data_IF_341399696205
#
_entry.id   IF_341399696205
#
_cell.length_a   1.000
_cell.length_b   1.000
_cell.length_c   1.000
_cell.angle_alpha   90.00
_cell.angle_beta   90.00
_cell.angle_gamma   90.00
#
_symmetry.space_group_name_H-M   'P 1'
#
loop_
_entity.id
_entity.type
_entity.pdbx_description
1 polymer ?
#
# COMPACT_ATOMS: atom_id res chain seq x y z
N UNK A 1 33.54 -9.52 25.14
CA UNK A 1 33.23 -9.90 26.24
C UNK A 1 31.48 -9.74 25.77
N UNK A 2 31.05 -11.08 25.71
CA UNK A 2 30.25 -11.24 25.14
C UNK A 2 28.85 -11.41 26.22
N UNK A 3 28.54 -9.84 26.48
CA UNK A 3 27.29 -9.95 27.29
C UNK A 3 26.68 -11.03 27.30
N UNK A 4 26.48 -12.29 28.70
CA UNK A 4 25.66 -12.37 28.25
C UNK A 4 23.72 -12.57 28.18
N UNK A 5 22.68 -12.76 27.37
CA UNK A 5 21.84 -12.03 26.82
C UNK A 5 20.66 -12.37 28.00
N UNK A 6 20.33 -11.09 27.80
CA UNK A 6 19.06 -10.87 28.97
C UNK A 6 18.12 -11.49 29.36
N UNK A 7 17.77 -12.71 30.03
CA UNK A 7 16.57 -12.97 30.09
C UNK A 7 15.03 -12.68 30.34
N UNK A 8 15.36 -10.94 30.87
CA UNK A 8 14.20 -10.40 30.31
C UNK A 8 14.09 -9.54 29.27
N UNK A 9 14.46 -9.52 28.41
CA UNK A 9 14.14 -8.98 26.67
C UNK A 9 13.13 -10.23 26.36
N UNK A 10 12.36 -9.63 25.67
CA UNK A 10 11.24 -10.36 25.22
C UNK A 10 12.09 -11.12 23.75
N UNK A 11 11.73 -12.31 23.48
CA UNK A 11 12.14 -12.88 22.24
C UNK A 11 10.86 -13.54 21.84
N UNK A 12 11.09 -13.69 20.25
CA UNK A 12 9.98 -14.82 19.40
C UNK A 12 10.79 -16.48 19.10
N UNK A 13 10.38 -16.77 19.97
CA UNK A 13 10.94 -18.43 19.93
C UNK A 13 9.77 -19.29 18.86
N UNK A 14 11.05 -20.00 17.68
CA UNK A 14 9.76 -21.09 17.24
C UNK A 14 10.53 -22.40 17.29
N UNK A 15 9.32 -23.27 16.87
CA UNK A 15 9.99 -24.88 17.72
C UNK A 15 8.69 -25.43 16.63
N UNK A 16 8.98 -26.65 15.77
CA UNK A 16 8.19 -27.44 15.09
C UNK A 16 7.08 -26.33 14.41
N UNK A 17 7.48 -25.06 14.13
CA UNK A 17 6.16 -24.67 12.89
C UNK A 17 5.85 -23.68 14.18
N UNK A 18 5.51 -24.09 15.31
CA UNK A 18 5.08 -22.89 16.45
C UNK A 18 5.96 -21.64 16.70
N UNK A 19 4.82 -20.78 16.93
CA UNK A 19 5.89 -19.11 17.46
C UNK A 19 5.33 -19.10 18.94
N UNK A 20 5.96 -18.82 19.93
CA UNK A 20 5.81 -18.41 21.38
C UNK A 20 6.51 -17.15 21.10
N UNK A 21 5.90 -15.70 21.77
CA UNK A 21 6.62 -14.58 21.99
C UNK A 21 6.15 -14.16 23.36
N UNK A 22 7.48 -14.15 24.59
CA UNK A 22 7.25 -14.27 25.65
C UNK A 22 9.27 -13.56 26.16
N UNK A 23 9.05 -13.35 27.30
CA UNK A 23 11.21 -12.89 27.42
C UNK A 23 11.33 -14.36 27.70
N UNK A 24 12.70 -14.66 27.69
CA UNK A 24 13.46 -14.77 26.85
C UNK A 24 13.16 -16.38 27.38
N UNK A 25 13.63 -16.13 29.46
CA UNK A 25 13.72 -17.12 29.80
C UNK A 25 12.50 -18.66 30.24
N UNK A 26 11.38 -17.36 30.25
CA UNK A 26 10.16 -18.46 30.24
C UNK A 26 10.15 -19.00 28.63
N UNK A 27 9.99 -18.19 27.87
CA UNK A 27 9.78 -18.41 26.27
C UNK A 27 10.70 -19.53 25.93
N UNK A 28 11.56 -19.62 26.28
CA UNK A 28 12.49 -21.00 26.15
C UNK A 28 12.54 -22.04 26.95
N UNK A 29 11.89 -21.79 27.99
CA UNK A 29 12.15 -23.04 28.83
C UNK A 29 10.66 -23.63 28.36
N UNK A 30 9.18 -22.93 27.88
CA UNK A 30 8.53 -23.40 27.38
C UNK A 30 8.34 -24.61 26.43
N UNK A 31 9.39 -24.19 26.14
CA UNK A 31 9.51 -24.88 24.21
C UNK A 31 10.59 -26.01 24.55
N UNK A 32 11.51 -26.49 25.88
CA UNK A 32 12.11 -27.42 25.93
C UNK A 32 11.52 -28.17 27.18
N UNK A 33 10.62 -27.60 27.74
CA UNK A 33 9.48 -28.70 28.75
C UNK A 33 8.95 -29.40 27.75
N UNK A 34 8.00 -28.98 26.66
CA UNK A 34 7.48 -29.43 25.90
C UNK A 34 8.59 -30.86 25.03
N UNK A 35 9.22 -30.67 25.55
CA UNK A 35 10.42 -31.89 24.77
C UNK A 35 10.96 -31.37 23.40
N UNK A 36 10.97 -30.05 23.17
CA UNK A 36 11.08 -29.65 21.51
C UNK A 36 12.06 -28.83 21.75
N UNK A 37 13.11 -29.14 20.55
CA UNK A 37 14.67 -27.65 20.31
C UNK A 37 14.24 -26.17 19.85
N UNK A 38 14.52 -25.24 20.73
CA UNK A 38 14.39 -23.85 20.30
C UNK A 38 15.30 -24.04 18.36
N UNK A 39 14.11 -23.85 17.49
CA UNK A 39 15.21 -23.74 16.09
C UNK A 39 15.35 -22.35 15.77
N UNK A 40 15.19 -21.45 16.48
CA UNK A 40 15.71 -19.81 16.47
C UNK A 40 14.91 -18.83 17.53
N UNK A 41 15.33 -17.66 17.44
CA UNK A 41 15.42 -16.96 18.41
C UNK A 41 15.30 -15.73 17.54
N UNK A 42 14.48 -14.26 18.16
CA UNK A 42 14.51 -13.18 17.35
C UNK A 42 14.49 -12.15 18.43
N UNK A 43 14.82 -11.16 18.32
CA UNK A 43 14.61 -9.83 19.08
C UNK A 43 13.87 -8.16 18.47
N UNK A 44 13.72 -7.30 18.78
CA UNK A 44 13.62 -6.04 17.89
C UNK A 44 15.10 -5.43 17.13
N UNK A 45 15.91 -5.87 17.62
CA UNK A 45 17.06 -5.64 16.72
C UNK A 45 17.20 -6.21 15.65
N UNK A 46 16.82 -7.51 15.52
CA UNK A 46 17.14 -8.21 14.44
C UNK A 46 16.34 -7.74 12.70
N UNK A 47 15.20 -6.55 13.44
CA UNK A 47 14.35 -6.54 12.35
C UNK A 47 14.75 -4.84 12.07
N UNK A 48 15.84 -4.51 12.53
CA UNK A 48 17.10 -3.03 12.07
C UNK A 48 16.65 -1.57 11.54
N UNK A 49 15.49 -1.43 11.78
CA UNK A 49 14.06 -0.50 11.45
C UNK A 49 13.74 -0.06 12.35
N UNK A 50 13.67 1.71 12.61
CA UNK A 50 13.25 2.48 13.63
C UNK A 50 11.73 2.81 12.70
N UNK A 51 11.59 2.34 11.84
CA UNK A 51 9.76 2.19 11.43
C UNK A 51 9.03 1.32 11.96
N UNK A 52 9.86 0.29 11.95
CA UNK A 52 9.12 -1.31 12.47
C UNK A 52 8.76 -1.32 14.15
N UNK A 53 6.96 -1.01 13.66
CA UNK A 53 6.39 -1.68 14.75
C UNK A 53 5.85 -2.76 15.52
N UNK A 54 6.21 -2.92 17.05
CA UNK A 54 5.88 -4.15 17.54
C UNK A 54 5.06 -4.91 17.44
N UNK A 55 4.27 -5.60 16.90
CA UNK A 55 3.11 -6.38 16.59
C UNK A 55 2.02 -5.98 18.22
N UNK A 56 2.22 -5.91 18.96
CA UNK A 56 1.70 -5.81 20.26
C UNK A 56 1.57 -4.23 20.91
N UNK A 57 2.75 -3.41 19.97
CA UNK A 57 2.05 -2.09 20.48
C UNK A 57 1.83 -0.88 19.94
N UNK A 58 1.35 -1.67 17.91
CA UNK A 58 1.00 -0.84 17.37
C UNK A 58 -0.86 -0.74 17.35
N UNK A 59 -1.26 0.36 16.77
CA UNK A 59 -2.68 0.73 16.90
C UNK A 59 -3.82 -0.77 16.95
N UNK A 60 -4.64 -0.97 17.33
CA UNK A 60 -5.71 -1.97 17.35
C UNK A 60 -6.23 -2.06 16.04
N UNK A 61 -5.93 -0.95 15.24
CA UNK A 61 -7.22 -0.89 13.70
C UNK A 61 -5.91 -1.20 12.62
N UNK A 62 -4.43 -1.38 13.09
CA UNK A 62 -3.66 -1.59 11.90
C UNK A 62 -4.03 -2.78 11.06
N UNK A 63 -3.56 -2.30 10.01
CA UNK A 63 -4.12 -3.57 8.69
C UNK A 63 -5.51 -3.72 8.51
N UNK A 64 -6.85 -3.14 9.70
CA UNK A 64 -8.27 -3.84 9.32
C UNK A 64 -8.60 -3.15 8.43
N UNK A 65 -8.07 -2.00 7.97
CA UNK A 65 -8.83 -0.98 6.98
C UNK A 65 -8.28 -1.68 5.95
N UNK A 66 -7.48 -1.42 5.63
CA UNK A 66 -6.70 -2.38 4.08
C UNK A 66 -7.60 -3.98 3.83
N UNK A 67 -7.28 -4.74 5.07
CA UNK A 67 -8.22 -5.76 4.45
C UNK A 67 -10.06 -5.84 4.02
N UNK A 68 -10.69 -4.79 4.43
CA UNK A 68 -12.02 -4.94 4.44
C UNK A 68 -11.76 -3.76 2.97
N UNK A 69 -10.83 -3.45 2.52
CA UNK A 69 -11.17 -2.52 1.38
C UNK A 69 -10.43 -3.32 0.49
N UNK A 70 -9.88 -4.48 0.67
CA UNK A 70 -9.13 -5.47 -0.39
C UNK A 70 -10.30 -6.43 -0.68
N UNK A 71 -11.35 -7.00 0.27
CA UNK A 71 -12.51 -7.62 -0.12
C UNK A 71 -13.95 -6.94 -1.24
N UNK A 72 -13.64 -5.46 -1.04
CA UNK A 72 -14.27 -4.45 -1.58
C UNK A 72 -13.81 -4.20 -2.85
N UNK A 73 -12.44 -3.89 -3.16
CA UNK A 73 -11.63 -3.96 -4.30
C UNK A 73 -11.88 -5.13 -5.44
N UNK A 74 -11.58 -6.31 -4.60
CA UNK A 74 -12.63 -7.16 -5.70
C UNK A 74 -13.83 -7.75 -6.18
N UNK A 75 -14.90 -7.08 -5.20
CA UNK A 75 -16.19 -6.79 -6.13
C UNK A 75 -16.29 -5.49 -6.44
N UNK A 76 -15.13 -4.49 -6.63
CA UNK A 76 -15.31 -3.31 -7.27
C UNK A 76 -14.78 -3.61 -8.83
N UNK A 77 -13.93 -4.65 -8.70
CA UNK A 77 -12.75 -4.91 -9.94
C UNK A 77 -13.51 -5.91 -10.85
N UNK A 78 -14.57 -7.25 -9.96
CA UNK A 78 -15.20 -7.76 -10.97
C UNK A 78 -16.90 -7.00 -11.20
N UNK A 79 -16.87 -5.50 -11.12
CA UNK A 79 -18.06 -5.19 -11.96
C UNK A 79 -17.26 -4.05 -12.48
N UNK A 80 -16.07 -3.34 -12.42
CA UNK A 80 -15.54 -2.47 -13.10
C UNK A 80 -14.98 -3.17 -14.90
N UNK A 81 -14.54 -4.26 -14.30
CA UNK A 81 -13.75 -4.83 -15.51
C UNK A 81 -14.64 -5.60 -16.56
N UNK A 82 -15.81 -6.16 -16.39
CA UNK A 82 -16.95 -6.38 -17.85
C UNK A 82 -17.26 -5.22 -17.92
N UNK A 83 -17.59 -4.50 -17.51
CA UNK A 83 -18.24 -3.04 -18.16
C UNK A 83 -17.30 -2.18 -18.90
N UNK A 84 -15.97 -2.44 -18.62
CA UNK A 84 -14.91 -1.96 -19.34
C UNK A 84 -14.79 -2.79 -20.77
N UNK A 85 -14.45 -4.05 -20.51
CA UNK A 85 -14.93 -5.00 -21.80
C UNK A 85 -15.49 -5.40 -22.75
N UNK A 86 -17.04 -4.76 -22.23
CA UNK A 86 -18.19 -4.45 -23.09
C UNK A 86 -18.17 -3.15 -23.81
N UNK A 87 -17.15 -1.91 -23.74
CA UNK A 87 -17.34 -0.72 -24.66
C UNK A 87 -15.97 -1.23 -25.70
N UNK A 88 -15.27 -2.00 -24.58
CA UNK A 88 -14.13 -1.86 -25.60
C UNK A 88 -12.59 -2.74 -25.05
N UNK A 89 -11.67 -3.28 -26.18
CA UNK A 89 -10.96 -3.65 -25.29
C UNK A 89 -9.64 -2.53 -24.74
N UNK A 90 -10.13 -1.32 -25.23
CA UNK A 90 -9.00 -0.73 -24.21
C UNK A 90 -9.62 -0.36 -23.06
N UNK A 91 -10.85 -0.07 -22.69
CA UNK A 91 -11.47 0.11 -21.94
C UNK A 91 -11.40 -0.94 -20.76
N UNK A 92 -11.23 -2.21 -21.46
CA UNK A 92 -11.10 -3.59 -20.48
C UNK A 92 -10.22 -3.92 -20.01
N UNK A 93 -8.89 -3.29 -20.76
CA UNK A 93 -7.29 -3.63 -20.53
C UNK A 93 -6.87 -2.75 -19.81
N UNK A 94 -7.62 -1.44 -19.55
CA UNK A 94 -7.17 -0.10 -18.64
C UNK A 94 -7.68 -0.14 -17.23
N UNK A 95 -8.74 -0.76 -17.51
CA UNK A 95 -9.56 -0.76 -16.12
C UNK A 95 -9.06 -2.22 -14.68
N UNK A 96 -8.91 -3.17 -15.87
CA UNK A 96 -8.20 -4.63 -15.48
C UNK A 96 -6.89 -3.98 -14.77
N UNK A 97 -6.03 -3.41 -15.63
CA UNK A 97 -4.35 -2.83 -14.74
C UNK A 97 -4.83 -2.08 -13.36
N UNK A 98 -5.83 -1.09 -13.83
CA UNK A 98 -6.09 -0.46 -12.56
C UNK A 98 -7.30 -1.17 -10.80
N UNK A 99 -7.90 -1.79 -11.28
CA UNK A 99 -8.71 -3.01 -10.47
C UNK A 99 -7.25 -4.03 -9.99
N UNK A 100 -6.01 -4.68 -10.67
CA UNK A 100 -5.86 -5.79 -10.25
C UNK A 100 -4.28 -4.74 -9.35
N UNK A 101 -4.25 -3.90 -9.48
CA UNK A 101 -3.30 -2.62 -8.80
C UNK A 101 -3.79 -2.42 -7.64
N UNK A 102 -4.61 -2.29 -7.13
CA UNK A 102 -5.73 -1.77 -5.88
C UNK A 102 -6.05 -2.66 -5.16
N UNK A 103 -6.63 -4.06 -5.65
CA UNK A 103 -6.19 -5.22 -5.04
C UNK A 103 -4.78 -5.68 -4.46
N UNK A 104 -3.61 -5.62 -5.26
CA UNK A 104 -2.63 -5.26 -5.01
C UNK A 104 -2.21 -5.04 -3.87
N UNK A 105 -2.23 -3.05 -3.79
CA UNK A 105 -2.21 -2.23 -2.26
C UNK A 105 -3.20 -2.83 -1.43
N UNK A 106 -4.15 -3.24 -1.58
CA UNK A 106 -4.89 -3.53 0.00
C UNK A 106 -4.92 -5.09 0.60
N UNK A 107 -4.42 -6.06 -0.53
CA UNK A 107 -4.08 -7.09 0.00
C UNK A 107 -2.93 -7.18 0.29
N UNK A 108 -1.65 -6.93 0.01
CA UNK A 108 -0.51 -7.14 0.21
C UNK A 108 -0.35 -6.13 1.77
N UNK A 109 -0.79 -5.30 1.90
CA UNK A 109 -1.02 -4.08 2.91
C UNK A 109 -1.61 -4.65 3.96
N UNK A 110 -2.51 -5.61 4.02
CA UNK A 110 -3.52 -6.05 4.78
C UNK A 110 -2.51 -7.48 4.97
N UNK A 111 -1.97 -8.06 4.58
CA UNK A 111 -1.07 -9.26 4.66
C UNK A 111 -0.30 -9.19 5.50
N UNK A 112 0.88 -7.40 4.68
CA UNK A 112 1.94 -6.72 5.52
C UNK A 112 1.86 -6.54 7.00
N UNK A 113 0.17 -5.91 7.24
CA UNK A 113 0.09 -5.59 8.92
C UNK A 113 -0.28 -6.42 9.43
N UNK A 114 -1.47 -7.51 8.93
CA UNK A 114 -2.11 -8.43 9.49
C UNK A 114 -1.47 -10.08 10.36
N UNK A 115 -0.33 -10.29 9.35
CA UNK A 115 0.37 -11.46 9.95
C UNK A 115 1.79 -11.04 10.87
N UNK A 116 2.05 -11.89 11.71
CA UNK A 116 3.47 -11.33 12.55
C UNK A 116 4.43 -12.51 11.70
N UNK A 117 5.63 -11.60 11.48
CA UNK A 117 6.56 -12.39 10.45
C UNK A 117 8.01 -12.42 11.17
N UNK A 118 8.24 -12.96 10.49
CA UNK A 118 10.38 -13.43 10.75
C UNK A 118 10.74 -11.71 10.28
N UNK A 119 11.92 -11.81 11.10
CA UNK A 119 12.76 -10.81 10.46
C UNK A 119 13.14 -10.24 9.07
N UNK A 120 13.37 -11.70 8.21
CA UNK A 120 13.34 -12.23 7.21
C UNK A 120 11.84 -11.52 6.12
N UNK A 121 11.25 -12.07 6.45
CA UNK A 121 9.39 -12.06 6.21
C UNK A 121 9.04 -10.95 6.16
N UNK A 122 9.18 -9.82 7.01
CA UNK A 122 9.01 -8.49 7.62
C UNK A 122 9.78 -7.69 6.21
N UNK A 123 11.00 -8.16 5.93
CA UNK A 123 11.75 -6.95 5.08
C UNK A 123 11.06 -7.15 3.66
N UNK A 124 11.04 -8.39 3.22
CA UNK A 124 9.73 -8.99 2.08
C UNK A 124 9.05 -8.30 2.03
N UNK A 125 7.80 -8.41 2.83
CA UNK A 125 6.85 -7.62 2.74
C UNK A 125 6.52 -6.49 2.93
N UNK A 126 7.51 -5.47 3.41
CA UNK A 126 7.33 -4.06 3.30
C UNK A 126 8.41 -3.91 2.50
N UNK A 127 9.04 -4.66 1.91
CA UNK A 127 9.31 -4.58 0.17
C UNK A 127 7.99 -4.12 -0.64
N UNK A 128 6.96 -5.43 -0.81
CA UNK A 128 6.46 -5.47 -1.28
C UNK A 128 5.23 -4.33 -0.85
N UNK A 129 4.75 -4.06 0.33
CA UNK A 129 3.79 -3.45 0.35
C UNK A 129 4.46 -1.69 0.16
N UNK A 130 5.32 -1.34 -0.06
CA UNK A 130 5.55 0.00 -0.34
C UNK A 130 6.23 0.23 -1.35
N UNK A 131 6.66 -1.27 -2.30
CA UNK A 131 6.21 -0.78 -3.93
C UNK A 131 4.69 -0.80 -4.43
N UNK A 132 3.60 -1.73 -3.66
CA UNK A 132 2.50 -1.26 -4.20
C UNK A 132 2.27 0.11 -4.10
N UNK A 133 2.67 0.99 -3.54
CA UNK A 133 2.54 2.42 -3.47
C UNK A 133 2.50 2.51 -5.16
N UNK A 134 3.70 2.64 -5.79
CA UNK A 134 4.19 3.16 -6.89
C UNK A 134 3.26 2.22 -8.19
N UNK A 135 3.36 1.21 -7.41
CA UNK A 135 2.33 0.75 -8.98
C UNK A 135 0.70 0.80 -8.69
N UNK A 136 0.32 1.03 -7.53
CA UNK A 136 -1.24 1.62 -7.50
C UNK A 136 -1.12 3.14 -8.00
N UNK A 137 -0.41 3.99 -8.49
CA UNK A 137 -0.01 5.51 -8.70
C UNK A 137 -0.32 5.16 -10.40
N UNK A 138 0.71 4.57 -10.89
CA UNK A 138 0.13 4.21 -12.06
C UNK A 138 -0.47 3.16 -12.68
N UNK A 139 -0.88 2.41 -11.91
CA UNK A 139 -2.32 1.64 -12.34
C UNK A 139 -3.57 2.87 -12.04
N UNK A 140 -3.11 3.71 -11.42
CA UNK A 140 -4.38 4.65 -11.40
C UNK A 140 -4.11 5.28 -12.85
N UNK A 141 -3.43 6.22 -13.03
CA UNK A 141 -3.07 6.42 -14.38
C UNK A 141 -3.53 5.68 -15.76
N UNK A 142 -3.42 4.43 -15.69
CA UNK A 142 -3.41 3.58 -16.72
C UNK A 142 -4.67 4.16 -17.33
N UNK A 143 -6.50 3.65 -16.82
CA UNK A 143 -7.67 4.30 -17.12
C UNK A 143 -7.33 5.76 -17.91
N UNK A 144 -6.66 6.55 -17.24
CA UNK A 144 -7.17 8.30 -17.42
C UNK A 144 -6.20 8.75 -18.42
N UNK A 145 -5.28 7.77 -18.65
CA UNK A 145 -4.38 7.98 -19.90
C UNK A 145 -4.73 7.67 -21.17
N UNK A 146 -5.30 6.27 -21.13
CA UNK A 146 -5.88 5.52 -22.36
C UNK A 146 -7.25 6.04 -22.85
N UNK A 147 -8.13 6.63 -21.76
CA UNK A 147 -9.14 6.99 -21.56
C UNK A 147 -10.17 8.47 -21.88
N UNK A 148 -9.30 9.36 -21.18
CA UNK A 148 -9.62 10.71 -20.93
C UNK A 148 -8.40 11.55 -21.22
N UNK A 149 -7.79 11.40 -22.25
CA UNK A 149 -6.33 12.14 -22.08
C UNK A 149 -6.31 12.04 -24.09
N UNK A 150 -5.92 13.39 -24.44
CA UNK A 150 -6.05 13.07 -26.39
C UNK A 150 -4.52 12.37 -26.20
N UNK A 151 -4.43 11.50 -27.68
CA UNK A 151 -2.99 10.81 -27.96
C UNK A 151 -2.33 12.10 -29.04
N UNK A 152 -1.02 12.53 -28.77
CA UNK A 152 -0.14 11.28 -27.94
C UNK A 152 -0.08 11.36 -26.86
N UNK A 153 -0.49 12.55 -25.88
CA UNK A 153 -0.04 12.92 -24.61
C UNK A 153 -0.57 11.88 -23.42
N UNK A 154 -1.59 11.29 -23.45
CA UNK A 154 -1.72 9.99 -22.60
C UNK A 154 -0.68 9.25 -22.95
N UNK A 155 -0.15 8.51 -23.61
CA UNK A 155 0.70 7.49 -23.67
C UNK A 155 2.15 8.02 -23.41
N UNK A 156 2.46 9.32 -23.26
CA UNK A 156 3.70 10.20 -22.71
C UNK A 156 3.63 10.09 -21.56
N UNK A 157 2.49 10.09 -20.66
CA UNK A 157 2.06 10.57 -19.22
C UNK A 157 2.21 8.63 -18.80
N UNK A 158 1.42 7.98 -19.67
CA UNK A 158 1.40 6.58 -19.40
C UNK A 158 2.65 6.02 -19.26
N UNK A 159 3.69 6.42 -20.10
CA UNK A 159 4.97 5.76 -19.87
C UNK A 159 5.99 6.37 -18.76
N UNK A 160 5.95 8.00 -18.56
CA UNK A 160 6.73 8.60 -17.37
C UNK A 160 5.93 8.12 -16.31
N UNK A 161 4.65 7.69 -16.15
CA UNK A 161 4.24 7.67 -14.66
C UNK A 161 4.76 6.03 -14.22
N UNK A 162 4.63 5.31 -15.63
CA UNK A 162 5.18 3.43 -15.25
C UNK A 162 6.56 3.25 -15.10
N UNK A 163 7.36 4.62 -15.74
CA UNK A 163 9.05 4.58 -15.85
C UNK A 163 9.28 4.96 -14.12
N UNK A 164 8.33 6.25 -13.82
CA UNK A 164 8.56 6.60 -12.27
C UNK A 164 7.86 5.21 -11.25
N UNK A 165 7.15 4.61 -11.94
CA UNK A 165 6.84 3.79 -10.73
C UNK A 165 7.68 2.26 -10.58
N UNK A 166 7.91 1.81 -11.44
CA UNK A 166 9.31 0.92 -11.76
C UNK A 166 10.49 1.45 -10.66
N UNK A 167 11.34 2.68 -11.49
CA UNK A 167 11.99 3.40 -10.34
C UNK A 167 11.69 3.38 -8.96
N UNK A 168 10.47 3.63 -8.65
CA UNK A 168 10.20 3.60 -7.15
C UNK A 168 10.12 2.39 -6.38
N UNK A 169 9.78 1.00 -7.26
CA UNK A 169 10.01 0.14 -6.90
C UNK A 169 11.62 -0.84 -7.05
N UNK A 170 12.18 -0.16 -7.73
CA UNK A 170 13.70 -1.15 -8.05
C UNK A 170 14.20 -0.23 -6.25
N UNK A 171 13.95 1.10 -6.15
CA UNK A 171 14.54 1.68 -5.03
C UNK A 171 13.89 0.82 -3.48
N UNK A 172 12.46 0.68 -3.64
CA UNK A 172 11.54 0.09 -2.52
C UNK A 172 12.99 -2.09 -2.44
N UNK A 173 12.99 -2.06 -3.63
CA UNK A 173 13.71 -3.38 -3.16
C UNK A 173 15.22 -3.46 -3.42
N UNK A 174 15.89 -2.51 -3.56
CA UNK A 174 17.11 -2.02 -3.01
C UNK A 174 17.06 -1.43 -1.69
N UNK A 175 16.67 -0.75 -1.01
CA UNK A 175 16.75 -0.23 -0.09
C UNK A 175 15.44 -0.38 0.58
N UNK A 176 14.76 -1.34 1.50
CA UNK A 176 13.47 -1.20 1.94
C UNK A 176 13.54 -0.81 3.40
N UNK A 177 14.63 -0.13 4.36
CA UNK A 177 14.50 0.13 5.08
C UNK A 177 14.51 1.74 5.04
N UNK A 178 14.66 2.53 3.49
CA UNK A 178 14.79 3.89 3.42
C UNK A 178 13.37 4.57 4.19
N UNK A 179 13.89 5.46 5.04
CA UNK A 179 13.45 6.74 5.36
C UNK A 179 12.06 6.98 4.86
N UNK A 180 10.78 7.38 5.65
CA UNK A 180 9.57 7.67 4.87
C UNK A 180 9.97 8.96 4.32
N UNK A 181 10.63 9.59 4.87
CA UNK A 181 10.64 11.57 3.89
C UNK A 181 11.38 10.94 2.88
N UNK A 182 12.15 9.83 1.98
CA UNK A 182 12.93 9.78 0.88
C UNK A 182 11.14 9.06 0.22
N UNK A 183 10.64 8.18 0.46
CA UNK A 183 9.56 7.22 -0.09
C UNK A 183 8.43 8.40 -0.65
N UNK A 184 7.48 9.29 0.67
CA UNK A 184 6.95 10.18 0.53
C UNK A 184 6.05 11.18 -0.28
N UNK A 185 7.65 12.03 -0.37
CA UNK A 185 7.81 12.95 -1.69
C UNK A 185 7.81 12.34 -2.86
N UNK A 186 9.10 11.01 -2.92
CA UNK A 186 8.32 10.09 -4.70
C UNK A 186 6.61 9.76 -5.09
N UNK A 187 6.46 9.11 -3.72
CA UNK A 187 4.61 8.72 -4.12
C UNK A 187 4.02 10.12 -4.38
N UNK A 188 4.24 11.14 -3.81
CA UNK A 188 3.41 12.52 -3.50
C UNK A 188 3.88 13.21 -5.11
N UNK A 189 5.00 13.09 -6.00
CA UNK A 189 5.37 13.58 -6.64
C UNK A 189 5.47 12.86 -8.10
N UNK A 190 4.82 11.43 -7.77
CA UNK A 190 4.72 10.81 -9.11
C UNK A 190 3.28 10.84 -9.49
N UNK A 191 2.39 10.83 -7.97
CA UNK A 191 0.58 11.07 -7.97
C UNK A 191 0.53 12.59 -8.51
N UNK A 192 1.14 13.51 -8.84
CA UNK A 192 1.18 14.57 -9.12
C UNK A 192 0.83 15.10 -10.61
N UNK A 193 1.65 14.20 -11.17
CA UNK A 193 1.71 14.15 -13.11
C UNK A 193 0.13 14.49 -13.34
N UNK A 194 -1.06 14.54 -12.52
CA UNK A 194 -2.30 14.63 -13.27
C UNK A 194 -2.19 16.00 -13.16
N UNK A 195 -1.42 17.13 -12.85
CA UNK A 195 -1.87 18.29 -12.95
C UNK A 195 -1.34 18.92 -14.50
N UNK A 196 -0.74 17.72 -15.27
CA UNK A 196 -0.73 18.18 -16.95
C UNK A 196 -2.13 17.56 -17.70
N UNK A 197 -2.54 17.06 -17.42
CA UNK A 197 -3.92 16.26 -17.56
C UNK A 197 -5.36 16.67 -17.02
N UNK A 198 -5.70 17.53 -16.43
CA UNK A 198 -6.39 17.92 -15.80
C UNK A 198 -7.42 18.96 -16.86
N UNK A 199 -7.00 19.14 -17.79
CA UNK A 199 -7.85 19.62 -18.71
C UNK A 199 -8.74 19.07 -20.06
N UNK A 200 -7.44 17.63 -20.12
CA UNK A 200 -8.40 17.14 -20.94
C UNK A 200 -9.41 15.96 -20.27
N UNK A 201 -8.74 15.88 -19.23
CA UNK A 201 -9.76 15.18 -17.97
C UNK A 201 -11.20 15.91 -18.10
N UNK A 202 -11.09 17.03 -18.26
CA UNK A 202 -12.64 17.96 -17.60
C UNK A 202 -13.18 17.86 -19.28
N UNK A 203 -12.69 17.58 -20.43
CA UNK A 203 -13.45 18.13 -21.97
C UNK A 203 -13.04 16.73 -21.96
N UNK A 204 -13.06 15.57 -21.68
CA UNK A 204 -13.46 14.07 -21.79
C UNK A 204 -14.14 13.51 -21.31
N UNK A 205 -13.56 13.28 -19.86
CA UNK A 205 -13.98 12.72 -18.80
C UNK A 205 -15.26 13.39 -17.80
N UNK A 206 -15.09 14.36 -18.19
CA UNK A 206 -16.05 15.45 -17.62
C UNK A 206 -15.73 15.77 -16.37
N UNK A 207 -16.52 16.96 -15.52
CA UNK A 207 -16.47 17.90 -14.48
C UNK A 207 -16.34 16.74 -13.02
N UNK A 208 -16.91 15.95 -13.67
CA UNK A 208 -17.55 14.87 -11.77
C UNK A 208 -16.31 13.91 -11.65
N UNK A 209 -15.64 13.41 -13.20
CA UNK A 209 -14.26 12.64 -13.04
C UNK A 209 -12.90 13.88 -12.57
N UNK A 210 -13.02 15.21 -12.87
CA UNK A 210 -12.02 15.69 -12.35
C UNK A 210 -12.41 16.34 -11.32
N UNK A 211 -13.33 16.70 -10.45
CA UNK A 211 -13.45 17.00 -9.26
C UNK A 211 -12.92 15.68 -8.17
N UNK A 212 -13.47 14.44 -9.00
CA UNK A 212 -13.10 13.07 -7.73
C UNK A 212 -11.43 12.98 -8.27
N UNK A 213 -11.07 12.98 -9.14
CA UNK A 213 -9.57 12.64 -9.13
C UNK A 213 -8.62 13.87 -8.21
N UNK A 214 -9.27 15.12 -8.39
CA UNK A 214 -8.80 16.30 -7.50
C UNK A 214 -8.93 16.15 -5.78
N UNK A 215 -9.69 15.50 -6.05
CA UNK A 215 -10.36 15.27 -4.63
C UNK A 215 -9.66 14.15 -3.81
N UNK A 216 -9.78 12.93 -4.69
CA UNK A 216 -8.63 12.01 -3.89
C UNK A 216 -6.98 12.26 -4.25
N UNK A 217 -6.67 13.07 -5.04
CA UNK A 217 -5.71 13.29 -4.78
C UNK A 217 -4.94 14.50 -3.63
N UNK A 218 -5.66 15.42 -3.28
CA UNK A 218 -5.66 16.40 -2.13
C UNK A 218 -5.67 15.35 -1.12
N UNK A 219 -6.27 13.95 -0.72
CA UNK A 219 -6.63 12.86 0.08
C UNK A 219 -5.29 12.34 0.31
N UNK A 220 -4.81 11.38 -0.81
CA UNK A 220 -3.75 10.90 -0.90
C UNK A 220 -2.76 11.85 -0.20
N UNK A 221 -2.43 13.03 -0.63
CA UNK A 221 -1.49 13.83 -0.54
C UNK A 221 -1.55 14.42 1.17
N UNK A 222 -2.73 14.27 1.73
CA UNK A 222 -2.83 14.83 2.79
C UNK A 222 -2.65 13.25 3.97
N UNK A 223 -2.66 12.06 3.43
CA UNK A 223 -2.41 10.95 4.10
C UNK A 223 -1.14 10.56 4.44
N UNK A 224 -0.74 11.25 3.20
CA UNK A 224 1.01 10.80 2.96
C UNK A 224 1.76 11.59 3.94
N UNK A 225 1.10 13.15 4.27
CA UNK A 225 1.73 14.23 4.88
C UNK A 225 1.35 13.73 6.22
N UNK A 226 0.29 13.08 6.60
CA UNK A 226 0.21 12.33 8.50
C UNK A 226 0.84 11.24 8.25
N UNK A 227 1.18 10.84 7.53
CA UNK A 227 2.28 9.40 7.43
C UNK A 227 3.74 9.87 7.94
N UNK A 228 3.91 11.08 6.91
CA UNK A 228 5.46 11.29 6.94
C UNK A 228 5.90 12.12 8.42
N UNK A 229 4.52 12.57 9.17
CA UNK A 229 4.71 13.54 10.22
C UNK A 229 4.45 12.51 11.45
N UNK A 230 4.48 11.49 11.63
CA UNK A 230 3.40 10.68 12.48
C UNK A 230 2.59 10.79 13.59
N UNK A 231 1.41 12.11 12.70
CA UNK A 231 0.63 12.99 13.56
C UNK A 231 -0.92 13.16 11.90
N UNK A 232 -1.95 12.76 13.39
CA UNK A 232 -2.51 13.17 14.30
C UNK A 232 -2.38 11.75 14.74
N UNK A 233 -3.04 11.26 16.01
CA UNK A 233 -3.10 10.07 17.01
C UNK A 233 -4.74 10.35 17.54
N UNK A 234 -5.62 10.10 16.43
CA UNK A 234 -7.02 10.68 16.91
C UNK A 234 -7.33 9.65 18.07
N UNK A 235 -6.98 8.36 18.39
CA UNK A 235 -7.31 7.44 19.10
C UNK A 235 -5.93 6.97 20.02
N UNK A 236 -5.30 7.59 20.53
CA UNK A 236 -4.17 6.51 21.01
C UNK A 236 -4.34 4.85 21.42
N UNK A 237 -3.58 3.89 20.80
CA UNK A 237 -3.60 2.41 21.09
C UNK A 237 -4.54 1.86 20.08
N UNK A 238 -5.68 2.68 19.29
CA UNK A 238 -6.51 2.27 18.44
C UNK A 238 -7.08 3.05 17.34
N UNK A 239 -6.49 4.08 17.02
CA UNK A 239 -6.41 4.78 15.84
C UNK A 239 -5.17 5.65 15.42
N UNK A 240 -4.35 5.77 14.88
CA UNK A 240 -2.76 6.49 14.85
C UNK A 240 -3.06 7.09 13.26
N UNK A 241 -1.86 8.06 13.10
CA UNK A 241 -1.50 8.43 12.01
C UNK A 241 -1.20 7.71 10.81
N UNK A 242 -1.13 6.36 11.13
CA UNK A 242 -0.88 5.22 9.96
C UNK A 242 -2.26 4.99 9.32
N UNK A 243 -3.59 4.48 10.56
CA UNK A 243 -4.66 4.10 10.26
C UNK A 243 -5.38 5.76 9.65
N UNK A 244 -4.94 6.59 10.05
CA UNK A 244 -5.40 7.70 9.06
C UNK A 244 -4.76 7.89 7.57
N UNK A 245 -3.89 7.82 7.47
CA UNK A 245 -3.53 7.20 6.15
C UNK A 245 -4.47 6.32 5.41
N UNK A 246 -4.04 4.85 5.86
CA UNK A 246 -5.02 3.91 5.25
C UNK A 246 -6.62 4.05 5.33
N UNK A 247 -7.32 5.26 5.88
CA UNK A 247 -8.38 5.69 5.83
C UNK A 247 -8.64 6.64 4.10
N UNK A 248 -7.71 7.33 4.45
CA UNK A 248 -7.43 8.31 3.17
C UNK A 248 -7.49 7.48 2.11
N UNK A 249 -6.34 6.94 1.99
CA UNK A 249 -6.00 5.93 0.94
C UNK A 249 -7.26 5.49 0.21
N UNK A 250 -7.99 5.04 1.52
CA UNK A 250 -9.29 4.07 0.75
C UNK A 250 -10.25 4.99 0.36
N UNK A 251 -10.24 6.17 1.16
CA UNK A 251 -11.31 7.28 0.42
C UNK A 251 -11.30 7.74 -1.30
N UNK A 252 -9.70 7.82 -1.39
CA UNK A 252 -9.17 8.90 -2.27
C UNK A 252 -9.35 7.56 -3.75
N UNK A 253 -9.42 5.81 -3.20
CA UNK A 253 -9.57 4.94 -3.85
C UNK A 253 -10.48 5.06 -4.42
N UNK A 254 -11.51 4.96 -3.53
CA UNK A 254 -13.14 5.04 -4.07
C UNK A 254 -13.59 6.24 -4.53
N UNK A 255 -13.10 7.76 -4.72
CA UNK A 255 -12.91 8.77 -5.32
C UNK A 255 -12.62 8.11 -6.94
N UNK A 256 -11.11 7.98 -6.78
CA UNK A 256 -10.56 7.67 -8.06
C UNK A 256 -10.80 6.44 -8.95
N UNK A 257 -11.44 5.41 -8.23
CA UNK A 257 -12.51 3.93 -8.86
C UNK A 257 -13.99 4.69 -9.65
N UNK A 258 -14.78 5.60 -8.91
CA UNK A 258 -15.94 6.55 -9.35
C UNK A 258 -15.17 7.69 -10.50
N UNK A 259 -14.11 7.83 -10.46
CA UNK A 259 -13.88 8.90 -11.88
C UNK A 259 -13.43 7.98 -12.82
N UNK A 260 -12.79 6.51 -12.79
CA UNK A 260 -12.67 6.16 -13.97
C UNK A 260 -13.63 5.69 -14.39
N UNK A 261 -14.84 5.18 -13.55
CA UNK A 261 -16.13 4.63 -14.45
C UNK A 261 -16.91 5.71 -15.06
N UNK A 262 -16.76 7.28 -14.91
CA UNK A 262 -17.07 8.46 -15.66
C UNK A 262 -16.17 8.46 -16.65
N UNK A 263 -15.19 8.05 -16.52
CA UNK A 263 -14.14 8.55 -17.68
C UNK A 263 -14.36 7.22 -18.57
N UNK A 264 -14.34 6.22 -18.37
CA UNK A 264 -14.91 5.07 -19.38
C UNK A 264 -16.08 5.16 -20.26
N UNK A 265 -16.79 5.99 -19.67
CA UNK A 265 -18.31 5.97 -20.51
C UNK A 265 -18.23 7.38 -21.40
N UNK A 266 -17.43 8.01 -20.95
CA UNK A 266 -17.61 9.35 -21.64
C UNK A 266 -16.35 9.48 -22.93
N UNK A 267 -15.77 8.77 -22.76
CA UNK A 267 -14.41 8.36 -23.54
C UNK A 267 -14.57 7.99 -24.98
N UNK A 268 -14.40 9.04 -25.74
CA UNK A 268 -14.25 8.90 -27.28
C UNK A 268 -13.01 7.85 -27.68
N UNK A 269 -12.42 6.88 -26.67
CA UNK A 269 -11.50 6.21 -26.94
C UNK A 269 -11.56 4.79 -26.78
N UNK A 270 -12.84 4.23 -26.56
CA UNK A 270 -13.02 2.98 -25.78
C UNK A 270 -13.18 2.03 -26.86
#
# INVERSE_FOLDING_TARGET
>A
MSTLPDDREHVRVQSDGAEIEAPRGPAVAAVLDEGQQVERTWTAEDFDDDDWDHPDTRPRMRGWLHLFAFFGAIVAGAVLIPLGSVLGARAGFSVAVYCLTICGLFGISALYHRRRWSPRGWKVMKRLDHSMIFLFIAGTYTPFSLLAVDQPLGYWVLGGVWAGALAGVCLKLTWPTAPRWVGVPLYIGLGWVAVFILTDILHIAGVTSLVLLAAGGVLYTVGGIAYAIKKPNPWPGVFGYHEVFHAMTIVAAICHYIAVYFAMYNSPFV
#
